data_IF_439422090638
#
_entry.id   IF_439422090638
#
_cell.length_a   1.000
_cell.length_b   1.000
_cell.length_c   1.000
_cell.angle_alpha   90.00
_cell.angle_beta   90.00
_cell.angle_gamma   90.00
#
_symmetry.space_group_name_H-M   'P 1'
#
loop_
_entity.id
_entity.type
_entity.pdbx_description
1 polymer ?
#
# COMPACT_ATOMS: atom_id res chain seq x y z
N UNK A 1 50.40 16.18 15.23
CA UNK A 1 49.06 15.89 15.76
C UNK A 1 48.09 16.44 15.37
N UNK A 2 47.55 17.23 15.24
CA UNK A 2 45.95 17.90 15.45
C UNK A 2 45.81 17.55 13.69
N UNK A 3 46.20 16.99 12.38
CA UNK A 3 46.25 16.72 11.53
C UNK A 3 45.40 14.68 11.02
N UNK A 4 46.81 13.83 12.41
CA UNK A 4 46.33 12.94 12.45
C UNK A 4 44.82 12.99 13.39
N UNK A 5 44.91 13.28 14.30
CA UNK A 5 43.14 13.35 15.15
C UNK A 5 42.00 13.70 14.31
N UNK A 6 42.60 14.54 13.19
CA UNK A 6 41.14 14.54 12.09
C UNK A 6 40.87 13.68 11.27
N UNK A 7 41.99 13.17 10.80
CA UNK A 7 41.99 12.25 9.96
C UNK A 7 41.13 11.06 10.28
N UNK A 8 41.58 10.46 11.71
CA UNK A 8 41.31 9.51 12.78
C UNK A 8 39.64 9.98 12.72
N UNK A 9 39.20 10.88 13.00
CA UNK A 9 37.64 11.34 13.11
C UNK A 9 37.05 11.76 12.65
N UNK A 10 37.59 12.11 11.25
CA UNK A 10 36.63 11.60 9.67
C UNK A 10 36.75 10.91 9.78
N UNK A 11 37.34 9.46 9.64
CA UNK A 11 36.93 8.40 9.17
C UNK A 11 36.28 7.89 10.21
N UNK A 12 36.37 8.11 11.11
CA UNK A 12 34.91 7.18 12.42
C UNK A 12 33.74 7.74 11.90
N UNK A 13 33.89 9.15 11.96
CA UNK A 13 32.37 9.16 11.41
C UNK A 13 31.70 9.29 9.96
N UNK A 14 32.69 8.49 9.14
CA UNK A 14 32.38 8.25 7.91
C UNK A 14 31.82 7.10 8.16
N UNK A 15 32.71 6.02 9.12
CA UNK A 15 32.14 4.59 9.89
C UNK A 15 30.70 4.82 10.17
N UNK A 16 30.99 5.81 11.26
CA UNK A 16 29.21 5.50 12.08
C UNK A 16 28.40 6.23 11.31
N UNK A 17 28.69 6.88 9.94
CA UNK A 17 27.22 7.18 8.75
C UNK A 17 27.01 6.14 7.97
N UNK A 18 28.30 5.24 7.81
CA UNK A 18 27.71 4.94 6.52
C UNK A 18 27.59 3.26 6.88
N UNK A 19 28.00 2.76 8.15
CA UNK A 19 27.53 1.64 8.51
C UNK A 19 26.34 1.13 9.06
N UNK A 20 25.66 1.97 9.36
CA UNK A 20 23.94 2.26 9.17
C UNK A 20 23.42 2.08 7.96
N UNK A 21 23.50 2.90 7.45
CA UNK A 21 22.78 2.87 6.33
C UNK A 21 23.01 1.37 5.69
N UNK A 22 24.41 0.86 5.45
CA UNK A 22 24.83 0.00 4.96
C UNK A 22 24.14 -1.45 5.45
N UNK A 23 24.22 -1.76 6.70
CA UNK A 23 23.10 -2.29 7.71
C UNK A 23 21.81 -2.65 7.17
N UNK A 24 21.22 -0.93 7.55
CA UNK A 24 19.83 -1.18 6.97
C UNK A 24 19.60 -1.46 5.84
N UNK A 25 20.32 -1.02 4.68
CA UNK A 25 19.93 -1.56 3.21
C UNK A 25 19.99 -3.23 3.63
N UNK A 26 21.41 -4.16 3.57
CA UNK A 26 21.33 -5.40 4.03
C UNK A 26 19.95 -5.65 4.58
N UNK A 27 19.98 -5.03 5.98
CA UNK A 27 18.40 -5.71 6.40
C UNK A 27 17.37 -5.63 5.48
N UNK A 28 16.79 -4.64 4.58
CA UNK A 28 15.87 -4.42 3.42
C UNK A 28 16.16 -5.27 2.52
N UNK A 29 17.27 -5.57 2.10
CA UNK A 29 17.41 -6.54 1.08
C UNK A 29 17.34 -7.83 0.96
N UNK A 30 17.16 -8.30 2.53
CA UNK A 30 17.79 -9.55 2.86
C UNK A 30 15.80 -9.95 3.12
N UNK A 31 14.88 -8.94 3.80
CA UNK A 31 13.40 -9.21 4.02
C UNK A 31 13.27 -8.97 2.68
N UNK A 32 13.27 -8.19 1.44
CA UNK A 32 13.23 -7.87 0.22
C UNK A 32 12.77 -9.60 -0.54
N UNK A 33 14.43 -10.01 -0.79
CA UNK A 33 14.35 -11.56 -1.19
C UNK A 33 13.71 -12.75 -0.55
N UNK A 34 13.21 -12.35 0.63
CA UNK A 34 12.64 -13.83 1.42
C UNK A 34 10.93 -13.18 1.33
N UNK A 35 10.47 -12.00 1.25
CA UNK A 35 9.14 -11.71 0.71
C UNK A 35 8.65 -12.26 -0.76
N UNK A 36 9.79 -11.79 -1.72
CA UNK A 36 9.43 -12.14 -3.25
C UNK A 36 9.79 -14.34 -2.57
N UNK A 37 10.49 -14.24 -2.25
CA UNK A 37 10.87 -16.11 -2.24
C UNK A 37 9.31 -16.66 -1.57
N UNK A 38 9.06 -15.94 -1.01
CA UNK A 38 7.06 -16.46 -0.23
C UNK A 38 6.51 -16.10 -1.23
N UNK A 39 6.45 -15.15 -1.70
CA UNK A 39 5.44 -14.37 -2.56
C UNK A 39 5.17 -15.64 -3.69
N UNK A 40 6.42 -15.63 -4.46
CA UNK A 40 7.11 -16.82 -5.70
C UNK A 40 6.21 -18.33 -5.50
N UNK A 41 6.11 -18.87 -4.31
CA UNK A 41 5.78 -20.06 -3.62
C UNK A 41 3.96 -19.69 -3.67
N UNK A 42 3.78 -18.96 -3.77
CA UNK A 42 1.65 -18.65 -3.26
C UNK A 42 1.33 -18.88 -4.66
N UNK A 43 0.43 -19.90 -4.44
CA UNK A 43 -0.61 -20.32 -5.97
C UNK A 43 -1.71 -19.41 -5.38
N UNK A 44 -2.16 -18.26 -5.95
CA UNK A 44 -3.19 -17.69 -5.53
C UNK A 44 -4.60 -17.96 -6.25
N UNK A 45 -5.62 -18.27 -5.54
CA UNK A 45 -6.87 -18.82 -5.99
C UNK A 45 -7.34 -17.40 -6.42
N UNK A 46 -8.21 -17.45 -7.99
CA UNK A 46 -8.83 -16.33 -8.58
C UNK A 46 -9.70 -15.21 -7.72
N UNK A 47 -10.70 -16.04 -6.70
CA UNK A 47 -11.41 -15.15 -5.86
C UNK A 47 -10.40 -14.61 -4.72
N UNK A 48 -9.04 -15.25 -4.42
CA UNK A 48 -8.44 -14.69 -2.92
C UNK A 48 -7.88 -13.22 -3.80
N UNK A 49 -7.59 -13.55 -5.24
CA UNK A 49 -6.77 -12.50 -5.64
C UNK A 49 -8.21 -11.66 -6.09
N UNK A 50 -8.95 -11.51 -6.58
CA UNK A 50 -10.24 -10.48 -6.49
C UNK A 50 -10.32 -9.75 -5.07
N UNK A 51 -10.23 -10.80 -4.01
CA UNK A 51 -10.15 -10.12 -2.79
C UNK A 51 -9.45 -8.90 -2.49
N UNK A 52 -7.86 -9.57 -3.10
CA UNK A 52 -6.83 -8.34 -2.55
C UNK A 52 -7.00 -7.29 -3.47
N UNK A 53 -7.74 -7.04 -4.13
CA UNK A 53 -7.79 -6.59 -4.71
C UNK A 53 -9.06 -5.55 -4.68
N UNK A 54 -9.84 -5.80 -3.77
CA UNK A 54 -11.15 -5.32 -3.45
C UNK A 54 -11.93 -5.51 -4.98
N UNK A 55 -11.83 -6.85 -5.43
CA UNK A 55 -12.57 -6.78 -6.71
C UNK A 55 -13.46 -7.99 -6.96
N UNK A 56 -13.99 -8.56 -5.77
CA UNK A 56 -14.35 -9.76 -5.50
C UNK A 56 -15.79 -10.46 -5.65
N UNK A 57 -16.57 -8.98 -5.43
CA UNK A 57 -18.34 -8.57 -5.90
C UNK A 57 -18.31 -8.51 -7.18
N UNK A 58 -17.61 -7.75 -8.10
CA UNK A 58 -17.62 -7.67 -9.28
C UNK A 58 -17.08 -9.29 -10.10
N UNK A 59 -16.15 -10.00 -9.38
CA UNK A 59 -15.63 -11.24 -10.12
C UNK A 59 -16.95 -11.83 -9.88
N UNK A 60 -17.69 -12.41 -8.07
CA UNK A 60 -18.60 -12.99 -8.08
C UNK A 60 -20.35 -12.84 -8.74
N UNK A 61 -20.62 -11.15 -9.08
CA UNK A 61 -21.37 -10.88 -10.07
C UNK A 61 -21.45 -11.27 -11.35
N UNK A 62 -20.12 -11.16 -11.67
CA UNK A 62 -19.93 -11.56 -13.56
C UNK A 62 -19.88 -13.14 -13.64
N UNK A 63 -19.39 -14.14 -12.48
CA UNK A 63 -20.11 -15.91 -12.70
C UNK A 63 -21.27 -15.52 -12.05
N UNK A 64 -22.18 -15.26 -11.84
CA UNK A 64 -23.26 -15.21 -11.56
C UNK A 64 -24.55 -14.42 -12.61
N UNK A 65 -23.90 -13.69 -13.68
CA UNK A 65 -24.41 -13.02 -14.88
C UNK A 65 -24.14 -14.00 -15.90
N UNK A 66 -23.05 -14.71 -16.16
CA UNK A 66 -22.57 -15.77 -17.21
C UNK A 66 -23.51 -16.99 -17.16
N UNK A 67 -23.26 -17.65 -15.72
CA UNK A 67 -24.72 -18.33 -15.35
C UNK A 67 -25.81 -18.58 -14.91
N UNK A 68 -26.32 -17.40 -15.91
CA UNK A 68 -27.40 -16.50 -15.82
C UNK A 68 -28.70 -16.55 -14.55
N UNK A 69 -28.06 -16.69 -13.78
CA UNK A 69 -29.06 -16.25 -12.27
C UNK A 69 -28.85 -14.80 -12.41
N UNK A 70 -28.22 -13.67 -12.51
CA UNK A 70 -28.47 -12.69 -12.36
C UNK A 70 -28.60 -11.96 -13.61
N UNK A 71 -29.44 -10.71 -13.78
CA UNK A 71 -29.73 -9.64 -14.71
C UNK A 71 -29.29 -8.57 -14.37
N UNK A 72 -28.33 -7.58 -15.16
CA UNK A 72 -28.46 -6.09 -14.58
C UNK A 72 -29.29 -5.62 -15.96
N UNK A 73 -29.59 -4.23 -15.82
CA UNK A 73 -30.39 -3.17 -16.18
C UNK A 73 -29.36 -2.24 -16.85
N UNK A 74 -29.28 -1.16 -17.49
CA UNK A 74 -29.31 -0.34 -18.16
C UNK A 74 -28.94 0.92 -17.00
N UNK A 75 -29.75 0.86 -15.82
CA UNK A 75 -29.69 1.52 -14.58
C UNK A 75 -28.67 1.44 -13.13
N UNK A 76 -28.61 -0.23 -13.41
CA UNK A 76 -27.45 -0.70 -12.81
C UNK A 76 -28.59 -1.86 -11.48
N UNK A 77 -29.86 -1.56 -11.81
CA UNK A 77 -30.39 -2.48 -11.15
C UNK A 77 -30.14 -4.23 -11.49
N UNK A 78 -29.96 -4.89 -10.36
CA UNK A 78 -30.11 -6.21 -10.22
C UNK A 78 -31.36 -7.22 -10.06
N UNK A 79 -31.81 -8.14 -10.84
CA UNK A 79 -32.73 -8.92 -10.94
C UNK A 79 -32.33 -10.15 -10.81
N UNK A 80 -32.67 -10.77 -10.47
CA UNK A 80 -33.42 -12.54 -10.46
C UNK A 80 -33.57 -12.75 -11.80
N UNK A 81 -33.19 -13.35 -12.18
CA UNK A 81 -33.85 -14.60 -13.44
C UNK A 81 -34.50 -15.84 -13.03
N UNK A 82 -35.19 -16.62 -13.66
CA UNK A 82 -35.90 -17.52 -13.20
C UNK A 82 -34.81 -18.87 -12.83
N UNK A 83 -33.75 -19.26 -13.11
CA UNK A 83 -32.49 -19.79 -12.31
C UNK A 83 -32.18 -19.57 -11.25
N UNK A 84 -32.23 -17.88 -11.08
CA UNK A 84 -31.50 -17.13 -9.97
C UNK A 84 -32.75 -17.45 -8.58
N UNK A 85 -33.28 -17.69 -8.74
CA UNK A 85 -34.30 -17.54 -8.27
C UNK A 85 -34.54 -19.22 -7.46
N UNK A 86 -34.41 -20.31 -8.27
CA UNK A 86 -34.09 -21.56 -7.88
C UNK A 86 -33.04 -22.09 -7.04
N UNK A 87 -33.95 -22.27 -5.83
CA UNK A 87 -32.66 -22.47 -4.83
C UNK A 87 -31.88 -23.64 -4.68
N UNK A 88 -32.97 -24.60 -5.84
CA UNK A 88 -31.84 -25.88 -6.05
C UNK A 88 -30.26 -25.36 -6.97
N UNK A 89 -30.57 -24.41 -7.35
CA UNK A 89 -29.10 -24.31 -8.35
C UNK A 89 -28.17 -23.05 -7.38
N UNK A 90 -27.34 -23.68 -6.58
CA UNK A 90 -26.84 -22.54 -6.06
C UNK A 90 -24.76 -22.82 -6.67
N UNK A 91 -23.94 -21.66 -7.01
CA UNK A 91 -23.49 -21.37 -6.99
C UNK A 91 -22.42 -22.41 -6.62
N UNK A 92 -21.16 -22.82 -6.72
CA UNK A 92 -19.89 -24.14 -5.92
C UNK A 92 -19.03 -23.43 -5.06
N UNK A 93 -19.05 -21.85 -5.60
CA UNK A 93 -18.08 -21.09 -4.45
C UNK A 93 -18.73 -20.47 -3.54
N UNK A 94 -18.57 -19.81 -2.44
CA UNK A 94 -18.89 -19.18 -0.91
C UNK A 94 -19.25 -17.83 -1.87
N UNK A 95 -18.36 -17.49 -2.06
CA UNK A 95 -18.90 -15.79 -2.46
C UNK A 95 -19.32 -15.43 -3.52
N UNK A 96 -20.30 -16.43 -4.70
CA UNK A 96 -21.29 -16.01 -5.53
C UNK A 96 -22.34 -16.86 -5.19
N UNK A 97 -22.19 -17.50 -3.66
CA UNK A 97 -23.04 -18.24 -3.40
C UNK A 97 -24.02 -16.89 -2.28
N UNK A 98 -23.24 -16.11 -1.63
CA UNK A 98 -23.43 -15.13 -0.56
C UNK A 98 -24.08 -14.43 -1.53
N UNK A 99 -23.63 -13.42 -2.46
CA UNK A 99 -24.29 -12.44 -3.34
C UNK A 99 -25.26 -13.02 -3.47
N UNK A 100 -25.80 -14.14 -4.20
CA UNK A 100 -27.26 -14.87 -4.76
C UNK A 100 -27.75 -14.78 -3.88
N UNK A 101 -27.69 -14.98 -2.66
CA UNK A 101 -28.07 -14.83 -1.08
C UNK A 101 -28.99 -13.69 -0.83
N UNK A 102 -28.03 -12.95 -1.12
CA UNK A 102 -28.20 -11.11 -0.43
C UNK A 102 -29.09 -11.01 -1.65
N UNK A 103 -28.78 -11.10 -3.18
CA UNK A 103 -29.98 -10.58 -3.79
C UNK A 103 -31.58 -11.31 -3.59
N UNK A 104 -31.31 -12.77 -3.25
CA UNK A 104 -32.60 -13.67 -3.10
C UNK A 104 -33.77 -12.83 -2.16
N UNK A 105 -32.68 -12.22 -0.77
CA UNK A 105 -33.37 -11.74 0.08
C UNK A 105 -34.40 -10.29 -0.21
N UNK A 106 -33.61 -10.03 -1.11
CA UNK A 106 -34.27 -8.70 -1.31
C UNK A 106 -35.23 -8.65 -2.85
N UNK A 107 -35.48 -9.85 -3.51
CA UNK A 107 -36.09 -9.94 -4.50
C UNK A 107 -37.96 -9.58 -4.27
N UNK A 108 -38.51 -8.97 -4.37
CA UNK A 108 -38.76 -8.98 -6.30
C UNK A 108 -37.94 -7.55 -6.47
N UNK A 109 -37.37 -6.89 -5.28
CA UNK A 109 -37.62 -4.99 -5.34
C UNK A 109 -35.98 -5.03 -5.83
N UNK A 110 -36.02 -4.06 -6.77
CA UNK A 110 -34.77 -3.66 -7.02
C UNK A 110 -33.46 -3.26 -6.64
N UNK A 111 -32.58 -4.30 -6.49
CA UNK A 111 -31.26 -3.87 -5.67
C UNK A 111 -30.31 -3.37 -6.62
N UNK A 112 -28.91 -2.80 -6.36
CA UNK A 112 -27.41 -2.62 -6.71
C UNK A 112 -26.66 -3.70 -6.14
N UNK A 113 -25.78 -3.94 -6.49
CA UNK A 113 -24.08 -4.67 -6.20
C UNK A 113 -23.74 -3.75 -5.14
N UNK A 114 -23.75 -2.38 -5.41
CA UNK A 114 -22.98 -1.50 -4.67
C UNK A 114 -23.35 -1.37 -3.71
N UNK A 115 -24.72 -1.43 -3.31
CA UNK A 115 -25.79 -1.40 -1.98
C UNK A 115 -25.73 -2.56 -0.81
N UNK A 116 -25.22 -3.36 -1.87
CA UNK A 116 -25.09 -5.18 -1.35
C UNK A 116 -23.83 -4.99 -0.88
N UNK A 117 -22.85 -4.79 -1.24
CA UNK A 117 -21.35 -5.10 -0.74
C UNK A 117 -21.92 -3.57 0.35
N UNK A 118 -21.76 -2.42 0.64
CA UNK A 118 -22.11 -1.86 1.64
C UNK A 118 -22.69 -2.06 3.06
N UNK A 119 -24.04 -2.28 2.63
CA UNK A 119 -25.33 -2.63 3.81
C UNK A 119 -25.84 -4.17 4.01
N UNK A 120 -25.39 -5.09 3.22
CA UNK A 120 -26.08 -6.25 3.68
C UNK A 120 -24.99 -6.90 4.39
N UNK A 121 -25.20 -7.20 5.65
CA UNK A 121 -24.51 -7.61 6.77
C UNK A 121 -24.55 -8.86 6.57
N UNK A 122 -25.52 -9.86 6.23
CA UNK A 122 -24.85 -11.11 5.91
C UNK A 122 -24.11 -11.17 4.45
N UNK A 123 -23.76 -10.41 3.99
CA UNK A 123 -23.46 -10.80 2.75
C UNK A 123 -21.75 -10.78 3.32
N UNK A 124 -21.58 -9.32 3.86
CA UNK A 124 -20.36 -8.60 4.28
C UNK A 124 -19.55 -9.78 5.28
N UNK A 125 -20.82 -10.65 6.32
CA UNK A 125 -19.93 -11.17 7.21
C UNK A 125 -19.36 -12.54 6.97
N UNK A 126 -20.14 -12.98 5.33
CA UNK A 126 -19.63 -14.25 4.84
C UNK A 126 -18.59 -14.01 3.62
N UNK A 127 -18.71 -13.13 3.44
CA UNK A 127 -17.26 -12.66 2.60
C UNK A 127 -16.18 -12.14 3.27
N UNK A 128 -16.19 -11.51 4.73
CA UNK A 128 -15.22 -11.57 5.48
C UNK A 128 -14.97 -12.66 6.16
N UNK A 129 -15.56 -13.99 6.32
CA UNK A 129 -15.21 -14.82 7.03
C UNK A 129 -14.19 -15.87 5.83
N UNK A 130 -14.94 -15.64 4.54
CA UNK A 130 -13.59 -16.61 3.51
C UNK A 130 -12.48 -15.72 3.29
N UNK A 131 -12.77 -14.29 3.43
CA UNK A 131 -11.30 -13.40 3.42
C UNK A 131 -10.45 -14.00 4.61
N UNK A 132 -10.59 -14.14 6.08
CA UNK A 132 -9.96 -14.47 6.65
C UNK A 132 -9.32 -16.00 6.95
N UNK A 133 -9.94 -16.89 6.23
CA UNK A 133 -9.93 -18.01 5.94
C UNK A 133 -8.45 -18.03 4.73
N UNK A 134 -8.72 -17.35 4.27
CA UNK A 134 -7.70 -17.27 3.03
C UNK A 134 -6.16 -16.57 3.50
N UNK A 135 -6.99 -15.62 4.39
CA UNK A 135 -5.81 -14.77 4.77
C UNK A 135 -4.45 -15.51 5.46
N UNK A 136 -5.16 -16.28 6.29
CA UNK A 136 -4.65 -18.06 7.17
C UNK A 136 -3.77 -18.60 6.48
N UNK A 137 -4.31 -18.37 5.05
CA UNK A 137 -3.00 -19.46 3.97
C UNK A 137 -2.00 -18.73 3.17
N UNK A 138 -2.15 -17.12 3.68
CA UNK A 138 -0.94 -16.35 3.14
C UNK A 138 0.20 -16.88 4.64
N UNK A 139 1.23 -17.08 3.53
CA UNK A 139 2.74 -16.68 4.60
C UNK A 139 2.95 -15.48 5.37
N UNK A 140 3.27 -15.44 6.66
CA UNK A 140 3.93 -14.48 7.57
C UNK A 140 4.60 -13.73 6.56
N UNK A 141 3.78 -12.48 5.68
CA UNK A 141 5.31 -11.52 4.92
C UNK A 141 5.59 -10.21 6.21
N UNK A 142 7.19 -11.22 6.47
CA UNK A 142 7.56 -9.95 7.14
C UNK A 142 7.93 -8.83 7.13
N UNK A 143 7.53 -7.81 7.57
CA UNK A 143 6.67 -6.79 7.38
C UNK A 143 8.09 -5.38 7.85
N UNK A 144 8.29 -5.07 6.73
CA UNK A 144 9.43 -4.16 6.98
C UNK A 144 9.06 -3.23 8.59
N UNK A 145 9.87 -2.41 9.52
CA UNK A 145 9.82 -1.92 10.51
C UNK A 145 9.05 -0.63 10.37
N UNK A 146 7.95 -0.60 10.06
CA UNK A 146 7.38 1.05 9.84
C UNK A 146 7.69 2.58 10.56
N UNK A 147 8.31 3.34 10.01
CA UNK A 147 9.09 4.09 10.09
C UNK A 147 8.56 5.35 11.04
N UNK A 148 7.42 4.65 11.61
CA UNK A 148 6.55 4.94 13.09
C UNK A 148 7.36 5.98 13.70
N UNK A 149 7.58 7.31 13.70
CA UNK A 149 8.33 8.28 14.29
C UNK A 149 9.09 7.93 15.65
N UNK A 150 10.23 7.46 15.72
CA UNK A 150 11.32 7.38 16.48
C UNK A 150 11.77 8.92 16.75
N UNK A 151 11.48 9.13 17.44
CA UNK A 151 11.71 10.59 17.93
C UNK A 151 13.37 10.51 17.84
N UNK A 152 13.70 10.06 18.86
CA UNK A 152 15.24 9.39 19.31
C UNK A 152 16.08 9.20 17.94
N UNK A 153 15.55 9.07 16.78
CA UNK A 153 16.30 8.89 15.58
C UNK A 153 16.63 10.22 15.04
N UNK A 154 15.73 10.81 14.89
CA UNK A 154 15.34 12.20 14.38
C UNK A 154 16.05 13.20 15.84
N UNK A 155 16.06 13.26 16.45
CA UNK A 155 17.22 13.78 17.51
C UNK A 155 18.61 13.49 17.09
N UNK A 156 19.08 11.98 16.69
CA UNK A 156 20.09 11.88 16.65
C UNK A 156 20.79 12.34 15.30
N UNK A 157 19.58 12.07 14.21
CA UNK A 157 19.94 12.90 12.89
C UNK A 157 20.36 14.27 12.98
N UNK A 158 19.32 15.41 13.90
CA UNK A 158 19.92 16.27 13.98
C UNK A 158 22.03 16.72 14.38
N UNK A 159 21.56 16.17 15.79
CA UNK A 159 22.66 15.84 16.23
C UNK A 159 24.21 15.31 15.27
N UNK A 160 23.71 14.62 14.31
CA UNK A 160 24.46 14.54 13.28
C UNK A 160 25.23 15.07 12.17
N UNK A 161 24.28 15.83 11.78
CA UNK A 161 24.26 17.12 11.34
C UNK A 161 24.88 17.88 12.13
N UNK A 162 25.05 18.36 13.34
CA UNK A 162 25.59 19.88 13.68
C UNK A 162 27.30 18.90 13.91
N UNK A 163 27.16 17.72 14.34
CA UNK A 163 28.55 17.38 13.94
C UNK A 163 29.39 16.96 12.64
N UNK A 164 28.72 16.88 11.45
CA UNK A 164 29.05 16.87 10.47
C UNK A 164 29.20 18.78 9.88
N UNK A 165 28.35 19.75 10.81
CA UNK A 165 28.80 20.84 10.02
C UNK A 165 30.10 21.52 11.10
N UNK A 166 29.96 20.83 11.98
CA UNK A 166 31.22 21.18 13.17
C UNK A 166 32.96 20.57 12.34
N UNK A 167 32.41 19.63 11.83
CA UNK A 167 33.67 18.85 11.14
C UNK A 167 34.21 19.80 9.98
N UNK A 168 33.17 20.04 8.83
CA UNK A 168 33.64 20.90 7.88
C UNK A 168 34.09 22.09 8.50
N UNK A 169 33.85 22.55 9.48
CA UNK A 169 34.32 24.24 9.84
C UNK A 169 35.77 24.57 10.61
N UNK A 170 35.92 23.22 11.39
CA UNK A 170 37.31 22.80 11.67
C UNK A 170 38.15 22.35 10.83
N UNK A 171 37.69 21.50 9.96
CA UNK A 171 38.74 20.98 8.50
C UNK A 171 39.26 22.35 7.73
N UNK A 172 38.41 23.24 7.15
CA UNK A 172 38.11 24.56 6.67
C UNK A 172 38.80 25.86 7.45
N UNK A 173 38.66 25.93 8.45
CA UNK A 173 39.78 26.62 9.15
C UNK A 173 41.42 26.27 8.63
N UNK A 174 41.31 25.08 9.11
CA UNK A 174 42.95 24.44 9.56
C UNK A 174 43.37 24.59 7.57
N UNK A 175 42.92 24.11 6.50
CA UNK A 175 43.12 24.21 5.24
C UNK A 175 43.30 25.71 5.17
N UNK A 176 42.58 27.20 5.59
CA UNK A 176 43.21 28.31 5.64
C UNK A 176 44.71 28.64 6.17
N UNK A 177 44.11 28.18 7.60
CA UNK A 177 45.40 28.74 8.34
C UNK A 177 46.43 27.80 8.74
N UNK A 178 46.97 26.53 7.91
CA UNK A 178 48.05 25.74 8.20
C UNK A 178 48.30 24.58 7.10
N UNK A 179 49.12 25.54 5.91
CA UNK A 179 49.94 24.63 4.89
C UNK A 179 50.16 23.31 5.28
N UNK A 180 49.91 22.28 4.49
CA UNK A 180 51.11 21.08 4.76
C UNK A 180 52.43 21.08 4.28
N UNK A 181 52.93 20.80 4.93
CA UNK A 181 54.37 21.13 4.98
C UNK A 181 55.35 19.48 4.10
N UNK A 182 54.62 18.69 4.69
CA UNK A 182 55.31 16.89 4.69
C UNK A 182 54.09 16.46 4.22
N UNK A 183 54.71 14.67 3.61
CA UNK A 183 53.98 13.88 2.96
C UNK A 183 52.86 13.25 3.54
N UNK A 184 53.12 13.10 4.81
CA UNK A 184 52.48 12.13 5.91
C UNK A 184 51.42 13.69 6.43
N UNK A 185 51.62 14.45 6.44
CA UNK A 185 50.38 15.80 6.64
C UNK A 185 49.69 15.85 5.06
N UNK A 186 49.90 15.81 4.06
CA UNK A 186 49.51 15.69 2.24
C UNK A 186 48.53 14.25 2.75
N UNK A 187 48.60 13.07 3.00
CA UNK A 187 48.36 12.08 3.19
C UNK A 187 46.62 12.57 4.29
N UNK A 188 47.08 12.92 5.94
CA UNK A 188 46.48 12.86 6.09
C UNK A 188 45.05 13.98 5.85
N UNK A 189 45.51 15.16 5.09
CA UNK A 189 44.59 16.24 4.62
C UNK A 189 43.48 15.26 3.82
N UNK A 190 44.42 14.65 2.95
CA UNK A 190 43.83 13.63 1.99
C UNK A 190 42.35 13.27 2.43
N UNK A 191 42.73 12.07 3.36
CA UNK A 191 41.71 11.43 4.11
C UNK A 191 40.49 12.01 4.24
N UNK A 192 41.18 13.04 5.15
CA UNK A 192 40.19 14.33 5.74
C UNK A 192 39.25 14.70 4.54
N UNK A 193 39.64 15.00 3.61
CA UNK A 193 38.76 15.80 2.76
C UNK A 193 37.69 14.71 1.71
N UNK A 194 38.57 13.63 1.80
CA UNK A 194 37.65 12.29 1.38
C UNK A 194 36.70 11.91 2.15
N UNK A 195 36.62 12.22 3.57
CA UNK A 195 35.82 11.83 4.46
C UNK A 195 35.04 12.55 4.23
N UNK A 196 34.71 13.67 4.02
CA UNK A 196 34.16 14.86 4.21
C UNK A 196 33.60 15.12 2.38
N UNK A 197 34.00 14.52 1.74
CA UNK A 197 33.11 14.00 0.13
C UNK A 197 32.06 13.36 0.62
N UNK A 198 32.53 11.71 1.06
CA UNK A 198 31.87 11.09 1.52
C UNK A 198 30.63 11.67 2.13
N UNK A 199 30.73 12.00 3.62
CA UNK A 199 29.54 12.64 4.25
C UNK A 199 28.75 13.46 3.96
N UNK A 200 29.53 14.26 2.58
CA UNK A 200 28.29 15.05 1.91
C UNK A 200 27.46 14.02 0.39
N UNK A 201 27.82 13.10 0.31
CA UNK A 201 27.02 12.06 -0.83
C UNK A 201 25.95 11.07 0.66
N UNK A 202 26.15 11.62 1.40
CA UNK A 202 25.54 10.01 2.50
C UNK A 202 24.48 10.31 2.17
N UNK A 203 23.41 11.97 2.45
CA UNK A 203 22.33 11.94 2.12
C UNK A 203 21.88 11.26 0.34
N UNK A 204 22.29 11.56 -0.25
CA UNK A 204 22.11 11.27 -1.57
C UNK A 204 22.59 9.62 -1.61
N UNK A 205 23.24 9.02 -1.37
CA UNK A 205 23.44 7.58 -1.27
C UNK A 205 21.85 6.87 -0.20
N UNK A 206 21.50 7.62 0.94
CA UNK A 206 20.65 7.17 1.90
C UNK A 206 19.81 7.46 1.05
N UNK A 207 19.23 8.21 0.07
CA UNK A 207 17.90 8.50 -0.94
C UNK A 207 17.82 6.99 -1.90
N UNK A 208 19.18 7.23 -2.55
CA UNK A 208 19.01 5.82 -3.73
C UNK A 208 18.78 4.78 -2.99
N UNK A 209 19.77 4.10 -1.93
CA UNK A 209 19.26 3.24 -1.21
C UNK A 209 17.83 3.15 -0.78
N UNK A 210 16.71 4.23 -0.68
CA UNK A 210 15.82 4.02 -0.38
C UNK A 210 15.04 3.79 -1.47
N UNK A 211 15.06 4.36 -2.88
CA UNK A 211 14.27 4.18 -3.98
C UNK A 211 14.66 2.74 -4.27
N UNK A 212 16.02 2.14 -4.54
CA UNK A 212 15.86 1.19 -4.66
C UNK A 212 15.20 -0.11 -3.69
N UNK A 213 15.18 0.14 -2.27
CA UNK A 213 14.88 -0.41 -1.49
C UNK A 213 13.28 -0.28 -1.16
N UNK A 214 12.34 0.64 -2.44
CA UNK A 214 11.51 1.01 -1.72
C UNK A 214 10.28 -0.40 -2.22
N UNK A 215 9.64 -0.72 -0.70
CA UNK A 215 9.13 -2.04 -0.98
C UNK A 215 7.74 -1.86 -1.60
N UNK A 216 7.85 -1.80 -2.84
CA UNK A 216 6.58 -2.43 -3.62
C UNK A 216 6.22 -3.10 -3.24
N UNK A 217 4.45 -3.35 -3.67
CA UNK A 217 4.15 -4.68 -2.81
C UNK A 217 3.74 -5.89 -3.53
N UNK A 218 4.81 -6.93 -3.32
CA UNK A 218 5.06 -7.98 -4.30
C UNK A 218 3.63 -8.90 -4.48
N UNK A 219 2.99 -8.73 -3.19
CA UNK A 219 1.67 -9.64 -2.82
C UNK A 219 0.41 -8.97 -4.04
N UNK A 220 0.40 -7.79 -3.60
CA UNK A 220 -0.36 -6.85 -4.89
C UNK A 220 -0.04 -7.02 -6.31
N UNK A 221 1.11 -6.68 -6.94
CA UNK A 221 1.26 -6.84 -7.66
C UNK A 221 0.99 -8.48 -8.64
N UNK A 222 1.75 -9.42 -7.83
CA UNK A 222 1.24 -10.93 -7.91
C UNK A 222 -0.76 -10.73 -8.27
N UNK A 223 -1.37 -10.32 -7.30
CA UNK A 223 -3.12 -10.17 -7.47
C UNK A 223 -2.90 -9.36 -8.75
N UNK A 224 -2.95 -8.08 -9.12
CA UNK A 224 -2.85 -7.02 -10.07
C UNK A 224 -2.37 -8.04 -11.25
N UNK A 225 -1.51 -8.81 -11.13
CA UNK A 225 -0.95 -9.66 -12.77
C UNK A 225 -2.16 -10.29 -13.72
N UNK A 226 -3.10 -10.97 -13.15
CA UNK A 226 -3.87 -11.50 -14.05
C UNK A 226 -5.89 -11.12 -13.23
N UNK A 227 -6.60 -10.70 -14.12
CA UNK A 227 -7.98 -10.52 -13.83
C UNK A 227 -8.96 -11.94 -13.75
N UNK A 228 -9.73 -11.57 -12.56
CA UNK A 228 -10.82 -13.22 -12.30
C UNK A 228 -11.20 -13.77 -14.03
N UNK A 229 -11.20 -14.93 -13.77
CA UNK A 229 -11.39 -15.15 -15.03
C UNK A 229 -13.09 -15.29 -15.47
N UNK A 230 -13.90 -15.13 -14.27
CA UNK A 230 -15.49 -14.90 -15.19
C UNK A 230 -15.39 -13.51 -15.16
N UNK A 231 -14.75 -12.20 -14.89
CA UNK A 231 -14.59 -10.66 -15.02
C UNK A 231 -14.01 -10.73 -16.85
N UNK A 232 -12.94 -11.42 -16.70
CA UNK A 232 -12.22 -11.28 -18.06
C UNK A 232 -13.12 -12.24 -18.85
N UNK A 233 -14.27 -13.04 -19.09
CA UNK A 233 -15.28 -14.04 -19.93
C UNK A 233 -16.15 -13.15 -20.04
N UNK A 234 -17.13 -11.84 -19.69
CA UNK A 234 -17.93 -11.01 -19.72
C UNK A 234 -17.22 -10.36 -21.47
N UNK A 235 -18.25 -9.62 -22.20
CA UNK A 235 -18.44 -8.87 -22.50
C UNK A 235 -18.27 -7.37 -22.15
N UNK A 236 -18.27 -6.36 -22.95
CA UNK A 236 -17.97 -4.61 -22.34
C UNK A 236 -19.03 -4.21 -22.07
N UNK A 237 -20.01 -4.71 -22.35
CA UNK A 237 -21.32 -4.13 -22.46
C UNK A 237 -21.81 -4.68 -21.20
N UNK A 238 -21.21 -6.39 -20.65
CA UNK A 238 -22.04 -6.65 -19.15
C UNK A 238 -21.01 -6.12 -18.67
N UNK A 239 -19.60 -6.14 -18.69
CA UNK A 239 -18.83 -5.61 -17.56
C UNK A 239 -19.07 -4.49 -17.42
N UNK A 240 -19.29 -3.26 -18.03
CA UNK A 240 -19.93 -2.18 -17.67
C UNK A 240 -21.21 -1.73 -16.92
N UNK A 241 -21.98 -2.95 -17.20
CA UNK A 241 -23.24 -2.38 -15.73
C UNK A 241 -22.66 -2.79 -15.21
N UNK A 242 -22.07 -4.71 -14.64
CA UNK A 242 -21.31 -4.79 -13.64
C UNK A 242 -20.76 -3.80 -12.62
N UNK A 243 -19.84 -3.08 -13.51
CA UNK A 243 -19.03 -2.00 -12.86
C UNK A 243 -19.90 -0.59 -12.51
N UNK A 244 -21.32 -0.35 -13.04
CA UNK A 244 -22.02 0.82 -13.15
C UNK A 244 -23.17 0.00 -11.55
N UNK A 245 -23.45 -0.91 -11.52
CA UNK A 245 -24.31 -1.53 -10.33
C UNK A 245 -23.40 -1.41 -8.80
N UNK A 246 -22.21 -1.61 -9.40
CA UNK A 246 -21.22 -1.66 -8.40
C UNK A 246 -21.37 -0.02 -7.30
N UNK A 247 -20.80 0.75 -8.48
CA UNK A 247 -20.91 1.94 -8.03
C UNK A 247 -22.11 2.76 -7.63
N UNK A 248 -23.18 2.18 -8.06
CA UNK A 248 -24.82 2.90 -7.25
C UNK A 248 -25.14 2.08 -5.64
N UNK A 249 -24.81 2.97 -5.02
CA UNK A 249 -24.41 2.48 -3.46
C UNK A 249 -26.07 3.28 -2.55
N UNK A 250 -26.89 4.22 -3.19
CA UNK A 250 -27.54 4.85 -2.55
C UNK A 250 -28.62 4.98 -3.49
N UNK A 251 -28.91 4.16 -4.85
CA UNK A 251 -29.99 4.29 -5.87
C UNK A 251 -30.94 3.32 -5.42
N UNK A 252 -30.14 2.19 -5.56
CA UNK A 252 -30.96 0.74 -5.62
C UNK A 252 -31.30 -0.08 -4.05
N UNK A 253 -32.01 0.68 -3.81
CA UNK A 253 -32.66 -0.01 -2.00
C UNK A 253 -34.00 -0.62 -2.45
N UNK A 254 -34.49 -0.37 -2.95
CA UNK A 254 -36.28 -0.88 -2.87
C UNK A 254 -36.51 -0.06 -1.50
N UNK A 255 -37.23 1.17 -1.85
CA UNK A 255 -38.16 2.19 -1.24
C UNK A 255 -38.04 2.09 0.03
N UNK A 256 -36.29 2.47 0.56
CA UNK A 256 -36.61 2.80 2.31
C UNK A 256 -36.15 4.16 1.91
N UNK A 257 -37.45 4.81 2.46
CA UNK A 257 -37.23 6.13 3.35
C UNK A 257 -35.95 6.73 3.00
N UNK A 258 -36.38 7.87 1.92
CA UNK A 258 -35.76 9.37 1.95
C UNK A 258 -35.96 9.78 3.20
N UNK A 259 -34.85 9.93 4.58
CA UNK A 259 -34.48 10.37 5.38
C UNK A 259 -35.03 11.72 4.97
N UNK A 260 -35.92 12.73 5.26
CA UNK A 260 -35.69 14.07 5.06
C UNK A 260 -34.74 14.87 5.15
N UNK A 261 -33.81 15.16 4.35
CA UNK A 261 -32.76 16.53 4.70
C UNK A 261 -33.28 17.10 5.67
N UNK A 262 -32.69 16.57 7.18
CA UNK A 262 -32.63 17.71 8.03
C UNK A 262 -31.19 18.28 8.21
N UNK A 263 -31.26 19.43 7.34
CA UNK A 263 -30.54 20.27 6.97
C UNK A 263 -29.95 21.64 7.64
N UNK A 264 -30.02 20.77 9.22
CA UNK A 264 -29.74 21.20 10.34
C UNK A 264 -28.83 20.13 11.78
N UNK A 265 -28.16 19.01 11.02
CA UNK A 265 -27.14 18.45 11.69
C UNK A 265 -26.00 18.02 10.54
N UNK A 266 -25.45 19.50 10.17
CA UNK A 266 -24.19 19.90 10.07
C UNK A 266 -23.23 19.28 11.20
N UNK A 267 -22.37 18.93 10.72
CA UNK A 267 -20.99 18.74 11.78
C UNK A 267 -21.11 17.98 13.05
N UNK A 268 -20.70 16.65 12.94
CA UNK A 268 -19.72 15.82 14.22
C UNK A 268 -19.74 14.14 13.35
N UNK A 269 -19.62 13.57 12.15
CA UNK A 269 -19.38 12.33 12.24
C UNK A 269 -18.98 11.67 11.19
N UNK A 270 -18.06 12.33 10.61
CA UNK A 270 -16.99 12.49 9.63
C UNK A 270 -15.61 11.82 10.07
N UNK A 271 -15.39 11.87 11.21
CA UNK A 271 -14.26 11.34 11.79
C UNK A 271 -14.49 9.66 11.96
N UNK A 272 -14.68 8.68 11.10
CA UNK A 272 -14.55 7.08 10.99
C UNK A 272 -13.42 6.76 10.05
N UNK A 273 -12.13 7.41 10.22
CA UNK A 273 -10.96 7.25 9.82
C UNK A 273 -11.12 5.91 8.76
N UNK A 274 -11.47 6.21 7.74
CA UNK A 274 -11.17 4.99 6.90
C UNK A 274 -9.86 4.46 6.82
N UNK A 275 -9.77 3.00 7.85
CA UNK A 275 -8.39 2.46 8.25
C UNK A 275 -7.56 1.89 7.42
N UNK A 276 -8.01 2.16 6.22
CA UNK A 276 -7.57 1.57 4.42
C UNK A 276 -6.75 2.68 3.78
N UNK A 277 -6.97 4.06 4.28
CA UNK A 277 -6.05 5.24 3.01
C UNK A 277 -4.95 5.41 4.12
N UNK A 278 -4.45 4.68 5.18
CA UNK A 278 -3.21 5.18 6.11
C UNK A 278 -2.26 4.08 5.76
N UNK A 279 -3.12 2.54 4.81
CA UNK A 279 -2.10 1.89 4.39
C UNK A 279 -1.71 1.95 3.12
N UNK A 280 -2.23 2.83 2.26
CA UNK A 280 -1.85 2.90 0.79
C UNK A 280 -1.46 4.87 0.51
N UNK A 281 -1.71 5.56 1.14
CA UNK A 281 -1.58 6.92 0.63
C UNK A 281 -0.35 7.12 0.84
N UNK A 282 0.41 7.06 0.10
CA UNK A 282 2.41 7.90 0.06
C UNK A 282 2.50 7.53 -1.09
N UNK A 283 1.26 8.34 -2.11
CA UNK A 283 1.87 8.75 -3.15
C UNK A 283 1.13 10.09 -4.01
N UNK A 284 1.36 11.46 -3.28
CA UNK A 284 0.98 12.77 -3.69
C UNK A 284 0.96 13.77 -2.54
N UNK A 285 2.12 13.89 -2.12
CA UNK A 285 2.31 15.12 -0.98
C UNK A 285 3.57 14.96 -1.17
N UNK A 286 3.91 15.86 -2.62
CA UNK A 286 5.24 16.67 -2.63
C UNK A 286 5.06 16.87 -4.19
N UNK A 287 4.10 17.26 -4.80
CA UNK A 287 3.57 18.28 -5.82
C UNK A 287 2.77 19.18 -5.39
N UNK A 288 3.43 20.48 -5.01
CA UNK A 288 2.76 22.00 -5.00
C UNK A 288 2.66 22.46 -3.77
N UNK A 289 4.36 23.22 -3.71
CA UNK A 289 4.10 24.74 -2.69
C UNK A 289 5.44 24.69 -3.30
N UNK A 290 5.78 25.60 -4.69
CA UNK A 290 6.73 26.61 -5.01
C UNK A 290 5.87 27.15 -6.20
N UNK A 291 5.39 28.85 -5.96
CA UNK A 291 6.15 29.89 -5.52
C UNK A 291 5.08 30.54 -6.24
N UNK A 292 5.52 32.65 -6.42
CA UNK A 292 6.36 33.23 -5.83
C UNK A 292 6.34 33.88 -4.68
#
# INVERSE_FOLDING_TARGET
MLRLVLALWASAMAVAVYVPIGLRWRRRTRIRREVLRLVATIDLEPYHAALLRNEAIEAAAAELVLAGHLRIDAEGAVFLTEQGRDHARTPAHPLPTALLKAVRRHDPEPVSLGWIDWNDEEHRRRSGAYRAEQDTLLPELPRLPHDKSNQLLDCCACLGIVFVMMSWSVVGVLLVFEWPQGPWQWACAVVAACGLVALAFAERAGREVRKRTDCGDPLGDLARAVPHPAFGALDEERRTLVLRSLGERYRWRGADTVVPENEDEADEWLDDKVWWEDAYAYRAAEEDEDGP
#
